data_IF_356013928809
#
_entry.id   IF_356013928809
#
_cell.length_a   1.000
_cell.length_b   1.000
_cell.length_c   1.000
_cell.angle_alpha   90.00
_cell.angle_beta   90.00
_cell.angle_gamma   90.00
#
_symmetry.space_group_name_H-M   'P 1'
#
loop_
_entity.id
_entity.type
_entity.pdbx_description
1 polymer ?
#
# COMPACT_ATOMS: atom_id res chain seq x y z
N UNK A 1 -8.09 -6.94 11.05
CA UNK A 1 -8.22 -7.97 10.46
C UNK A 1 -9.88 -8.20 10.83
N UNK A 2 -10.19 -9.01 9.80
CA UNK A 2 -11.97 -9.44 9.48
C UNK A 2 -12.14 -10.72 9.80
N UNK A 3 -12.34 -11.61 11.29
CA UNK A 3 -11.86 -12.77 11.65
C UNK A 3 -13.64 -14.15 10.88
N UNK A 4 -14.82 -13.05 9.71
CA UNK A 4 -15.34 -14.25 9.23
C UNK A 4 -16.68 -14.31 9.96
N UNK A 5 -17.21 -15.09 9.58
CA UNK A 5 -19.04 -15.72 10.09
C UNK A 5 -18.76 -17.10 10.30
N UNK A 6 -17.89 -17.91 9.00
CA UNK A 6 -17.50 -19.32 9.01
C UNK A 6 -16.61 -20.25 9.96
N UNK A 7 -17.31 -21.28 10.63
CA UNK A 7 -16.46 -21.93 11.37
C UNK A 7 -14.79 -22.33 10.90
N UNK A 8 -14.16 -23.36 11.37
CA UNK A 8 -12.65 -23.39 11.27
C UNK A 8 -11.71 -23.63 10.37
N UNK A 9 -13.01 -24.16 8.62
CA UNK A 9 -12.45 -24.31 7.50
C UNK A 9 -12.71 -23.30 6.47
N UNK A 10 -13.31 -21.89 7.34
CA UNK A 10 -13.31 -20.86 6.50
C UNK A 10 -12.36 -20.53 5.47
N UNK A 11 -12.49 -19.45 4.08
CA UNK A 11 -11.07 -19.66 3.18
C UNK A 11 -10.95 -17.95 4.23
N UNK A 12 -9.78 -17.81 3.78
CA UNK A 12 -9.15 -16.69 4.23
C UNK A 12 -8.66 -15.62 3.28
N UNK A 13 -8.96 -14.97 2.95
CA UNK A 13 -8.79 -13.68 1.87
C UNK A 13 -7.86 -12.95 2.07
N UNK A 14 -6.40 -12.49 1.45
CA UNK A 14 -5.69 -11.57 2.05
C UNK A 14 -6.01 -10.27 0.85
N UNK A 15 -5.68 -9.15 1.58
CA UNK A 15 -6.23 -7.58 0.38
C UNK A 15 -4.82 -6.84 0.78
N UNK A 16 -3.93 -6.60 -0.18
CA UNK A 16 -2.82 -5.72 0.21
C UNK A 16 -3.51 -4.59 -0.98
N UNK A 17 -3.19 -3.20 0.02
CA UNK A 17 -3.63 -2.12 -0.59
C UNK A 17 -2.24 -0.83 -0.67
N UNK A 18 -1.57 -0.65 -2.01
CA UNK A 18 -0.50 0.74 -1.66
C UNK A 18 -1.06 1.97 -0.71
N UNK A 19 -0.85 2.48 0.25
CA UNK A 19 -0.84 3.37 1.09
C UNK A 19 0.22 4.83 1.29
N UNK A 20 0.58 4.99 -0.22
CA UNK A 20 1.76 6.23 -0.09
C UNK A 20 0.86 7.39 -0.33
N UNK A 21 0.32 7.86 1.08
CA UNK A 21 0.16 8.88 1.43
C UNK A 21 0.05 10.42 1.00
N UNK A 22 0.72 10.74 0.95
CA UNK A 22 1.54 11.72 -0.51
C UNK A 22 2.83 11.22 -1.32
N UNK A 23 2.68 11.09 -2.69
CA UNK A 23 3.94 10.93 -3.45
C UNK A 23 4.33 12.08 -4.41
N UNK A 24 5.19 12.94 -3.92
CA UNK A 24 5.95 13.68 -4.89
C UNK A 24 7.33 13.19 -5.66
N UNK A 25 7.02 11.93 -5.77
CA UNK A 25 8.28 11.25 -6.66
C UNK A 25 9.61 11.19 -6.17
N UNK A 26 9.94 11.56 -4.93
CA UNK A 26 11.38 11.92 -4.75
C UNK A 26 12.56 12.37 -5.32
N UNK A 27 13.38 11.71 -5.33
CA UNK A 27 14.74 12.22 -5.96
C UNK A 27 14.14 12.67 -7.61
N UNK A 28 13.10 11.24 -8.80
CA UNK A 28 12.76 11.56 -9.14
C UNK A 28 11.63 12.40 -9.66
N UNK A 29 11.76 13.67 -9.00
CA UNK A 29 10.30 14.69 -8.49
C UNK A 29 9.57 14.77 -9.72
N UNK A 30 8.42 14.43 -9.24
CA UNK A 30 6.73 14.97 -9.95
C UNK A 30 6.90 16.50 -10.47
N UNK A 31 6.58 17.04 -11.90
CA UNK A 31 6.21 18.02 -12.27
C UNK A 31 5.11 18.78 -10.64
N UNK A 32 5.15 20.14 -10.97
CA UNK A 32 4.24 20.55 -9.91
C UNK A 32 2.70 20.52 -10.38
N UNK A 33 2.22 20.91 -11.80
CA UNK A 33 1.12 20.28 -12.33
C UNK A 33 0.36 19.10 -11.88
N UNK A 34 -0.61 19.05 -10.70
CA UNK A 34 -1.50 18.07 -10.83
C UNK A 34 -1.11 17.60 -8.99
N UNK A 35 0.49 17.97 -8.61
CA UNK A 35 0.88 16.87 -7.40
C UNK A 35 0.44 17.20 -6.65
N UNK A 36 -0.62 17.94 -6.03
CA UNK A 36 -1.94 17.94 -5.51
C UNK A 36 -2.72 16.68 -5.37
N UNK A 37 -3.11 16.12 -6.39
CA UNK A 37 -3.64 14.97 -6.60
C UNK A 37 -3.05 13.53 -6.38
N UNK A 38 -1.79 13.92 -6.05
CA UNK A 38 -0.85 12.77 -5.65
C UNK A 38 -1.00 11.74 -3.75
N UNK A 39 -2.31 12.90 -3.48
CA UNK A 39 -2.76 12.75 -2.31
C UNK A 39 -3.79 11.41 -2.35
N UNK A 40 -4.02 11.17 -3.25
CA UNK A 40 -5.25 9.77 -4.08
C UNK A 40 -3.99 8.63 -3.83
N UNK A 41 -2.65 8.83 -4.05
CA UNK A 41 -1.74 7.32 -3.99
C UNK A 41 -2.16 6.55 -3.04
N UNK A 42 -2.74 6.72 -1.99
CA UNK A 42 -3.13 5.55 -0.85
C UNK A 42 -4.46 5.43 -1.37
N UNK A 43 -5.15 5.47 -2.21
CA UNK A 43 -6.53 4.72 -2.49
C UNK A 43 -6.34 3.47 -2.69
N UNK A 44 -5.35 2.47 -3.13
CA UNK A 44 -5.41 1.07 -2.61
C UNK A 44 -5.41 0.75 -1.31
N UNK A 45 -4.81 1.31 -0.45
CA UNK A 45 -5.28 1.15 1.20
C UNK A 45 -6.31 1.89 1.62
N UNK A 46 -6.95 2.50 1.23
CA UNK A 46 -8.50 3.05 1.52
C UNK A 46 -9.46 2.25 0.74
N UNK A 47 -8.97 1.64 -0.28
CA UNK A 47 -9.97 0.42 -0.29
C UNK A 47 -9.93 -0.55 0.27
N UNK A 48 -8.74 -1.33 1.14
CA UNK A 48 -8.80 -2.33 1.90
C UNK A 48 -9.17 -2.57 3.07
N UNK A 49 -9.20 -1.03 3.39
CA UNK A 49 -9.89 -0.70 4.94
C UNK A 49 -11.41 -0.71 5.23
N UNK A 50 -12.30 0.13 3.26
CA UNK A 50 -13.52 0.52 2.73
C UNK A 50 -13.75 -1.46 2.84
N UNK A 51 -12.84 -2.14 2.37
CA UNK A 51 -13.45 -3.83 2.01
C UNK A 51 -13.58 -4.55 3.43
N UNK A 52 -12.32 -3.83 4.36
CA UNK A 52 -12.80 -4.59 5.81
C UNK A 52 -13.96 -3.82 6.83
N UNK A 53 -14.13 -2.88 6.34
CA UNK A 53 -15.26 -2.00 6.89
C UNK A 53 -16.57 -2.44 6.37
N UNK A 54 -17.05 -3.49 5.12
CA UNK A 54 -17.92 -3.76 4.48
C UNK A 54 -17.91 -4.83 5.11
N UNK A 55 -17.05 -5.77 4.75
CA UNK A 55 -16.67 -7.39 5.43
C UNK A 55 -17.30 -7.64 7.00
N UNK A 56 -17.06 -6.82 7.88
CA UNK A 56 -17.29 -6.65 8.94
C UNK A 56 -19.14 -5.72 9.02
N UNK A 57 -19.87 -5.07 8.51
CA UNK A 57 -21.29 -4.65 8.36
C UNK A 57 -21.90 -6.28 7.53
N UNK A 58 -21.77 -6.71 6.97
CA UNK A 58 -22.02 -7.50 5.99
C UNK A 58 -22.20 -8.96 6.62
N UNK A 59 -21.04 -9.02 7.50
CA UNK A 59 -21.22 -9.99 8.29
C UNK A 59 -20.68 -11.48 7.78
N UNK A 60 -19.78 -11.24 6.17
CA UNK A 60 -19.54 -11.84 5.71
C UNK A 60 -18.92 -13.39 5.89
N UNK A 61 -18.65 -14.47 5.79
CA UNK A 61 -18.28 -15.77 5.85
C UNK A 61 -16.93 -15.89 5.70
N UNK A 62 -16.19 -15.46 5.02
CA UNK A 62 -14.67 -15.68 4.72
C UNK A 62 -13.68 -14.56 5.54
N UNK A 63 -12.78 -14.71 6.75
CA UNK A 63 -11.85 -14.44 7.18
C UNK A 63 -11.15 -13.46 6.28
N UNK A 64 -11.03 -11.77 6.72
CA UNK A 64 -10.46 -11.03 5.53
C UNK A 64 -9.35 -10.14 6.65
N UNK A 65 -8.10 -10.80 5.48
CA UNK A 65 -6.48 -10.17 6.08
C UNK A 65 -6.60 -8.64 5.39
N UNK A 66 -6.63 -7.43 5.80
CA UNK A 66 -5.97 -6.18 5.33
C UNK A 66 -5.01 -5.91 5.49
N UNK A 67 -3.69 -5.50 4.46
CA UNK A 67 -2.64 -4.66 4.91
C UNK A 67 -2.69 -3.15 3.97
N UNK A 68 -2.36 -2.83 4.27
CA UNK A 68 -1.99 -1.33 4.11
C UNK A 68 -0.78 -0.72 4.78
N UNK A 69 0.38 -0.84 3.01
CA UNK A 69 1.47 -0.38 3.02
C UNK A 69 1.62 1.29 3.14
N UNK A 70 1.02 1.56 4.14
CA UNK A 70 1.47 3.31 4.32
C UNK A 70 2.75 3.33 4.75
N UNK A 71 3.46 4.67 4.00
CA UNK A 71 4.67 5.50 3.48
C UNK A 71 4.27 6.71 2.94
N UNK A 72 5.30 7.88 3.14
CA UNK A 72 5.53 8.95 2.09
C UNK A 72 6.38 8.91 1.39
N UNK A 73 6.46 9.27 0.22
CA UNK A 73 7.55 9.42 -0.81
C UNK A 73 7.73 10.87 -1.03
N UNK A 74 8.76 11.34 -0.70
CA UNK A 74 9.22 12.99 -0.63
C UNK A 74 10.97 12.61 -0.71
N UNK A 75 11.29 14.09 -0.97
CA UNK A 75 12.74 14.39 -1.45
C UNK A 75 13.38 14.65 0.15
N UNK A 76 14.61 14.21 0.66
CA UNK A 76 15.56 14.58 1.52
C UNK A 76 16.52 13.83 1.38
N UNK A 77 17.74 14.40 2.35
CA UNK A 77 19.08 14.19 2.35
C UNK A 77 18.86 12.93 2.42
N UNK A 78 17.99 12.09 2.82
CA UNK A 78 18.35 10.08 3.22
C UNK A 78 17.00 9.48 2.34
N UNK A 79 16.31 10.19 1.14
CA UNK A 79 15.66 9.41 -0.04
C UNK A 79 16.56 8.46 -0.12
N UNK A 80 15.98 7.48 -1.02
CA UNK A 80 16.51 6.64 -2.06
C UNK A 80 17.21 7.38 -3.34
N UNK A 81 17.66 6.66 -3.99
CA UNK A 81 18.32 7.72 -5.23
C UNK A 81 18.59 6.92 -6.30
N UNK A 82 17.81 7.45 -7.34
CA UNK A 82 18.54 6.37 -8.88
C UNK A 82 19.53 5.62 -8.85
N UNK A 83 19.98 4.68 -8.83
CA UNK A 83 20.95 3.41 -9.25
C UNK A 83 21.10 2.68 -7.67
N UNK A 84 19.94 3.10 -6.43
CA UNK A 84 21.16 2.36 -5.55
C UNK A 84 19.89 1.12 -5.27
N UNK A 85 20.34 -0.10 -5.24
CA UNK A 85 19.92 -1.65 -5.09
C UNK A 85 19.89 -1.70 -3.69
N UNK A 86 18.34 -2.29 -3.66
CA UNK A 86 17.67 -2.60 -2.53
C UNK A 86 17.05 -3.65 -2.44
N UNK A 87 17.55 -4.80 -1.31
CA UNK A 87 16.98 -6.30 -1.13
C UNK A 87 15.59 -6.15 -0.57
N UNK A 88 14.65 -6.63 -1.32
CA UNK A 88 13.37 -7.08 -0.57
C UNK A 88 13.54 -8.33 0.26
N UNK A 89 12.39 -8.48 0.81
CA UNK A 89 11.93 -9.33 1.79
C UNK A 89 12.07 -10.97 1.08
N UNK A 90 11.66 -10.97 0.02
CA UNK A 90 12.02 -12.38 -1.02
C UNK A 90 13.54 -12.52 -1.07
N UNK A 91 14.33 -11.46 -0.57
CA UNK A 91 16.20 -11.57 -0.73
C UNK A 91 16.59 -11.33 -2.18
N UNK A 92 15.61 -11.51 -3.08
CA UNK A 92 15.96 -10.31 -4.57
C UNK A 92 16.41 -9.09 -4.27
N UNK A 93 17.41 -9.00 -5.53
CA UNK A 93 17.62 -7.28 -5.28
C UNK A 93 16.81 -6.26 -6.34
N UNK A 94 16.61 -5.22 -5.76
CA UNK A 94 16.25 -4.26 -7.47
C UNK A 94 16.69 -2.71 -7.25
N UNK A 95 17.74 -2.86 -8.95
CA UNK A 95 18.02 -1.42 -8.91
C UNK A 95 16.96 -0.59 -8.87
N UNK A 96 16.81 0.52 -8.07
CA UNK A 96 15.60 1.57 -8.70
C UNK A 96 16.23 2.45 -9.43
N UNK A 97 15.76 2.90 -10.47
CA UNK A 97 15.95 3.64 -11.70
C UNK A 97 15.55 4.93 -11.56
N UNK A 98 14.36 4.34 -11.00
CA UNK A 98 13.16 6.16 -10.63
C UNK A 98 12.65 5.72 -9.51
N UNK A 99 12.25 6.90 -8.87
CA UNK A 99 12.18 6.80 -7.06
C UNK A 99 11.07 7.01 -6.96
#
# INVERSE_FOLDING_TARGET
>A
EYPGQGGARSRTVGVVGKGITFDSGGISIKPAIHMSDMKFDKSGAVAVLGILRAAAALKVRPRVIGVLCCAENVPSGSSYRPGDVVRTFGGKTIEVLNT
#
